data_IF_588854566826
#
_entry.id   IF_588854566826
#
_cell.length_a   1.000
_cell.length_b   1.000
_cell.length_c   1.000
_cell.angle_alpha   90.00
_cell.angle_beta   90.00
_cell.angle_gamma   90.00
#
_symmetry.space_group_name_H-M   'P 1'
#
loop_
_entity.id
_entity.type
_entity.pdbx_description
1 polymer ?
#
# COMPACT_ATOMS: atom_id res chain seq x y z
N UNK A 1 -21.24 19.38 -4.99
CA UNK A 1 -20.28 20.66 -4.37
C UNK A 1 -19.26 20.90 -4.85
N UNK A 2 -18.52 22.40 -4.45
CA UNK A 2 -16.81 22.39 -4.94
C UNK A 2 -16.12 21.78 -3.40
N UNK A 3 -14.95 20.99 -3.82
CA UNK A 3 -13.89 20.96 -2.89
C UNK A 3 -13.22 21.40 -1.89
N UNK A 4 -13.21 22.63 -2.40
CA UNK A 4 -12.75 24.12 -1.73
C UNK A 4 -13.95 24.38 -0.15
N UNK A 5 -15.52 24.45 -0.79
CA UNK A 5 -15.86 24.73 0.27
C UNK A 5 -16.17 23.65 1.06
N UNK A 6 -16.62 22.29 0.68
CA UNK A 6 -16.82 20.94 1.42
C UNK A 6 -15.47 21.45 2.45
N UNK A 7 -13.72 21.45 2.31
CA UNK A 7 -12.84 21.40 3.31
C UNK A 7 -13.31 22.77 4.28
N UNK A 8 -13.89 23.80 3.92
CA UNK A 8 -14.44 24.75 4.50
C UNK A 8 -15.14 24.20 5.92
N UNK A 9 -16.37 23.97 5.40
CA UNK A 9 -17.71 23.02 5.97
C UNK A 9 -16.90 22.03 6.91
N UNK A 10 -16.42 21.44 6.14
CA UNK A 10 -16.03 19.43 7.32
C UNK A 10 -15.06 20.15 8.40
N UNK A 11 -14.38 21.12 8.27
CA UNK A 11 -13.27 21.71 9.09
C UNK A 11 -14.04 22.93 10.56
N UNK A 12 -14.80 23.00 9.77
CA UNK A 12 -15.86 23.91 10.75
C UNK A 12 -16.48 22.75 11.88
N UNK A 13 -17.10 22.04 11.43
CA UNK A 13 -17.69 20.44 11.84
C UNK A 13 -16.95 19.88 12.63
N UNK A 14 -15.54 19.43 12.25
CA UNK A 14 -14.65 19.18 12.77
C UNK A 14 -14.62 19.98 14.27
N UNK A 15 -14.13 20.93 13.89
CA UNK A 15 -14.12 22.14 15.10
C UNK A 15 -15.03 22.34 16.02
N UNK A 16 -15.95 22.17 15.66
CA UNK A 16 -17.31 21.92 16.71
C UNK A 16 -17.41 20.35 17.83
N UNK A 17 -17.02 19.65 16.71
CA UNK A 17 -17.17 17.89 17.00
C UNK A 17 -15.93 17.87 18.28
N UNK A 18 -14.79 18.52 18.26
CA UNK A 18 -13.83 18.79 18.99
C UNK A 18 -13.95 18.93 20.25
N UNK A 19 -14.17 18.63 21.61
CA UNK A 19 -13.87 18.83 23.15
C UNK A 19 -12.44 19.44 23.46
N UNK A 20 -11.55 18.94 22.29
CA UNK A 20 -10.16 19.24 23.19
C UNK A 20 -9.57 20.63 22.33
N UNK A 21 -10.11 21.21 21.43
CA UNK A 21 -9.71 22.57 20.68
C UNK A 21 -8.62 22.29 19.71
N UNK A 22 -7.90 21.27 19.39
CA UNK A 22 -6.99 20.58 18.41
C UNK A 22 -7.45 20.39 17.17
N UNK A 23 -9.18 20.48 17.06
CA UNK A 23 -8.86 20.47 15.17
C UNK A 23 -9.01 19.52 14.73
N UNK A 24 -8.98 18.46 15.92
CA UNK A 24 -9.01 16.88 15.38
C UNK A 24 -10.51 15.78 15.75
N UNK A 25 -10.26 14.76 15.60
CA UNK A 25 -11.77 13.45 15.24
C UNK A 25 -10.89 12.32 15.98
N UNK A 26 -11.90 11.15 16.31
CA UNK A 26 -10.99 10.26 16.61
C UNK A 26 -11.57 9.57 15.65
N UNK A 27 -11.15 8.49 14.42
CA UNK A 27 -11.55 7.62 13.49
C UNK A 27 -12.88 6.83 14.36
N UNK A 28 -13.33 6.43 15.42
CA UNK A 28 -14.30 5.92 16.49
C UNK A 28 -15.64 7.23 15.92
N UNK A 29 -15.06 8.20 15.67
CA UNK A 29 -16.44 9.50 15.47
C UNK A 29 -16.41 9.08 13.79
N UNK A 30 -15.83 9.14 13.72
CA UNK A 30 -15.70 9.36 11.52
C UNK A 30 -17.12 9.30 11.10
N UNK A 31 -17.78 8.13 11.14
CA UNK A 31 -18.62 7.70 10.47
C UNK A 31 -19.95 8.76 11.31
N UNK A 32 -20.13 8.84 12.72
CA UNK A 32 -21.17 9.58 12.94
C UNK A 32 -21.08 11.13 12.51
N UNK A 33 -19.65 11.82 12.45
CA UNK A 33 -19.70 12.93 12.15
C UNK A 33 -20.17 13.17 10.43
N UNK A 34 -19.61 12.23 9.79
CA UNK A 34 -19.98 11.94 7.99
C UNK A 34 -21.20 11.99 7.84
N UNK A 35 -22.01 11.07 8.55
CA UNK A 35 -23.63 11.00 8.98
C UNK A 35 -24.23 12.82 9.13
N UNK A 36 -23.55 13.38 10.21
CA UNK A 36 -24.06 14.83 11.07
C UNK A 36 -24.17 15.81 10.12
N UNK A 37 -22.75 15.59 9.38
CA UNK A 37 -22.14 16.30 7.81
C UNK A 37 -23.21 16.48 7.19
N UNK A 38 -24.08 15.10 6.47
CA UNK A 38 -24.79 14.67 5.45
C UNK A 38 -26.12 15.04 6.01
N UNK A 39 -26.73 15.13 7.06
CA UNK A 39 -28.22 15.78 7.22
C UNK A 39 -27.86 16.91 7.37
N UNK A 40 -27.12 17.74 7.93
CA UNK A 40 -26.58 19.03 8.20
C UNK A 40 -26.71 20.12 6.85
N UNK A 41 -26.01 19.53 5.71
CA UNK A 41 -25.69 20.05 4.56
C UNK A 41 -26.55 19.42 3.45
N UNK A 42 -27.95 18.47 3.59
CA UNK A 42 -28.89 17.97 3.17
C UNK A 42 -27.75 17.47 1.41
N UNK A 43 -26.55 16.51 1.74
CA UNK A 43 -25.56 16.28 0.58
C UNK A 43 -25.20 14.99 0.99
N UNK A 44 -25.09 14.16 0.16
CA UNK A 44 -24.53 12.78 0.49
C UNK A 44 -23.21 12.50 -0.24
N UNK A 45 -22.05 12.46 1.23
CA UNK A 45 -20.87 12.02 0.86
C UNK A 45 -20.04 11.08 0.63
N UNK A 46 -20.73 9.92 1.29
CA UNK A 46 -20.36 8.23 1.33
C UNK A 46 -21.44 7.53 0.97
N UNK A 47 -21.28 6.90 0.11
CA UNK A 47 -22.50 5.59 0.37
C UNK A 47 -22.39 5.10 1.41
N UNK A 48 -23.74 3.81 1.47
CA UNK A 48 -23.52 3.14 2.49
C UNK A 48 -22.73 2.02 2.12
N UNK A 49 -22.21 1.61 1.16
CA UNK A 49 -21.15 0.27 0.52
C UNK A 49 -19.64 1.06 0.87
N UNK A 50 -19.69 2.59 0.87
CA UNK A 50 -18.13 2.90 1.04
C UNK A 50 -17.97 3.14 2.84
N UNK A 51 -19.63 3.57 3.57
CA UNK A 51 -19.02 3.35 5.17
C UNK A 51 -19.08 2.35 5.18
N UNK A 52 -19.64 1.16 4.43
CA UNK A 52 -19.08 -0.17 5.19
C UNK A 52 -17.38 -0.28 4.72
N UNK A 53 -17.03 0.03 4.22
CA UNK A 53 -15.88 -0.29 3.18
C UNK A 53 -14.58 0.31 4.10
N UNK A 54 -14.56 1.50 4.87
CA UNK A 54 -14.31 2.24 5.55
C UNK A 54 -13.83 1.82 7.54
N UNK A 55 -15.16 1.08 7.47
CA UNK A 55 -15.77 0.68 8.84
C UNK A 55 -14.34 -0.62 9.55
N UNK A 56 -13.97 -1.25 8.96
CA UNK A 56 -12.66 -1.97 9.29
C UNK A 56 -11.58 -0.96 9.90
N UNK A 57 -11.61 -0.42 8.77
CA UNK A 57 -10.56 0.87 9.45
C UNK A 57 -10.72 1.46 11.01
N UNK A 58 -11.57 2.04 11.07
CA UNK A 58 -12.46 3.12 12.07
C UNK A 58 -12.18 2.28 13.22
N UNK A 59 -12.77 1.08 12.99
CA UNK A 59 -12.85 -0.27 14.32
C UNK A 59 -11.79 -0.84 14.72
N UNK A 60 -10.59 -1.26 13.71
CA UNK A 60 -9.42 -1.41 14.07
C UNK A 60 -8.74 -0.37 15.16
N UNK A 61 -8.77 0.63 14.75
CA UNK A 61 -7.91 1.66 15.18
C UNK A 61 -8.89 3.00 15.54
N UNK A 62 -9.54 2.94 16.97
CA UNK A 62 -10.94 3.68 17.14
C UNK A 62 -10.03 5.02 18.27
N UNK A 63 -8.81 4.94 18.67
CA UNK A 63 -8.23 6.04 19.46
C UNK A 63 -6.97 6.87 18.30
N UNK A 64 -7.33 6.58 17.11
CA UNK A 64 -6.57 7.25 16.12
C UNK A 64 -6.94 8.78 15.65
N UNK A 65 -5.71 9.65 16.05
CA UNK A 65 -6.71 11.21 15.63
C UNK A 65 -6.53 11.30 14.22
N UNK A 66 -7.38 12.19 13.47
CA UNK A 66 -7.39 12.18 12.24
C UNK A 66 -8.04 13.92 12.30
N UNK A 67 -6.90 14.33 11.07
CA UNK A 67 -7.52 16.27 11.00
C UNK A 67 -8.18 16.25 9.72
N UNK A 68 -9.05 17.38 9.82
CA UNK A 68 -9.91 17.81 8.89
C UNK A 68 -9.04 17.10 7.01
N UNK A 69 -7.74 17.32 7.06
CA UNK A 69 -7.08 17.15 5.68
C UNK A 69 -6.91 15.21 5.48
N UNK A 70 -6.92 14.79 6.85
CA UNK A 70 -6.60 13.67 6.55
C UNK A 70 -8.17 12.93 6.27
N UNK A 71 -9.25 13.74 6.94
CA UNK A 71 -10.39 12.78 6.37
C UNK A 71 -10.66 13.14 4.95
N UNK A 72 -10.22 14.35 4.41
CA UNK A 72 -10.34 14.96 2.79
C UNK A 72 -9.70 13.89 2.27
N UNK A 73 -8.05 13.74 2.50
CA UNK A 73 -7.85 12.57 1.66
C UNK A 73 -8.15 11.27 1.82
N UNK A 74 -8.53 10.30 2.98
CA UNK A 74 -9.50 9.38 3.01
C UNK A 74 -10.58 9.61 1.69
N UNK A 75 -11.36 10.15 1.92
CA UNK A 75 -12.91 10.87 1.12
C UNK A 75 -12.10 10.20 -0.43
N UNK A 76 -11.07 11.40 -0.95
CA UNK A 76 -10.43 10.86 -2.25
C UNK A 76 -10.17 9.95 -2.74
N UNK A 77 -9.63 9.23 -1.24
CA UNK A 77 -9.50 7.37 -2.15
C UNK A 77 -10.24 6.55 -2.27
N UNK A 78 -11.60 6.91 -1.24
CA UNK A 78 -12.99 6.25 -1.40
C UNK A 78 -13.78 6.85 -2.47
N UNK A 79 -13.69 7.86 -2.51
CA UNK A 79 -14.66 8.60 -3.88
C UNK A 79 -13.57 8.06 -5.30
N UNK A 80 -12.95 7.61 -4.94
CA UNK A 80 -11.95 7.41 -6.61
C UNK A 80 -12.18 6.23 -7.22
N UNK A 81 -13.50 5.31 -6.76
CA UNK A 81 -13.93 4.74 -7.49
C UNK A 81 -14.70 5.01 -9.30
N UNK A 82 -14.42 4.57 -10.07
CA UNK A 82 -14.94 5.04 -11.35
C UNK A 82 -16.66 5.26 -11.36
N UNK A 83 -16.86 6.14 -10.97
CA UNK A 83 -18.50 6.21 -11.83
C UNK A 83 -18.39 6.74 -12.83
N UNK A 84 -18.72 5.56 -13.67
CA UNK A 84 -19.39 5.53 -14.80
C UNK A 84 -20.78 6.21 -14.37
N UNK A 85 -21.45 7.27 -15.60
CA UNK A 85 -22.64 7.79 -15.30
C UNK A 85 -22.87 9.06 -14.75
N UNK A 86 -22.42 9.87 -15.47
CA UNK A 86 -22.76 11.31 -15.17
C UNK A 86 -23.93 11.36 -16.54
N UNK A 87 -25.00 10.99 -15.51
CA UNK A 87 -26.79 11.51 -16.51
C UNK A 87 -26.60 12.76 -16.81
N UNK A 88 -26.46 13.16 -17.75
CA UNK A 88 -26.71 14.79 -17.90
C UNK A 88 -28.54 14.74 -17.89
N UNK A 89 -29.10 16.02 -17.22
CA UNK A 89 -30.06 16.07 -17.26
C UNK A 89 -31.08 16.47 -18.73
N UNK A 90 -31.95 15.44 -18.51
CA UNK A 90 -32.95 15.78 -19.97
C UNK A 90 -33.16 17.11 -20.58
N UNK A 91 -33.39 17.03 -21.74
CA UNK A 91 -34.04 18.40 -22.86
C UNK A 91 -33.98 17.96 -23.76
N UNK A 92 -34.02 17.08 -24.93
CA UNK A 92 -35.03 17.47 -26.56
C UNK A 92 -35.50 16.16 -27.17
N UNK A 93 -36.92 16.40 -28.03
CA UNK A 93 -37.37 15.09 -28.53
C UNK A 93 -36.56 14.80 -29.55
N UNK A 94 -37.04 13.77 -29.86
CA UNK A 94 -37.31 13.67 -31.81
C UNK A 94 -35.92 13.18 -32.29
N UNK A 95 -36.15 11.94 -32.60
CA UNK A 95 -35.64 10.79 -34.66
C UNK A 95 -34.47 10.44 -34.45
N UNK A 96 -34.61 9.10 -34.86
CA UNK A 96 -33.74 8.41 -36.15
C UNK A 96 -32.67 9.12 -36.76
N UNK A 97 -31.48 8.88 -36.44
CA UNK A 97 -31.32 7.52 -37.49
C UNK A 97 -29.38 7.26 -37.62
N UNK A 98 -29.29 6.42 -37.75
CA UNK A 98 -27.99 5.95 -38.21
C UNK A 98 -27.15 6.55 -39.12
N UNK A 99 -25.31 6.46 -38.13
CA UNK A 99 -24.12 6.73 -39.25
C UNK A 99 -23.07 6.84 -38.03
N UNK A 100 -21.83 6.77 -38.19
CA UNK A 100 -20.96 5.91 -37.71
C UNK A 100 -20.12 6.95 -37.31
N UNK A 101 -18.83 5.98 -36.05
CA UNK A 101 -17.87 6.43 -35.76
C UNK A 101 -16.80 7.10 -36.26
N UNK A 102 -16.53 7.91 -36.37
CA UNK A 102 -15.56 9.08 -36.82
C UNK A 102 -14.32 9.57 -35.58
N UNK A 103 -13.64 8.39 -35.32
CA UNK A 103 -12.66 8.98 -34.83
C UNK A 103 -11.31 8.65 -35.47
N UNK A 104 -9.99 9.71 -35.22
CA UNK A 104 -8.59 9.31 -36.11
C UNK A 104 -7.94 8.42 -35.33
N UNK A 105 -7.04 7.55 -36.11
CA UNK A 105 -6.06 6.47 -35.63
C UNK A 105 -4.97 7.52 -34.94
N UNK A 106 -4.69 7.24 -33.88
CA UNK A 106 -3.45 7.60 -32.87
C UNK A 106 -2.21 7.44 -33.52
N UNK A 107 -1.74 7.99 -34.04
CA UNK A 107 0.20 8.05 -34.70
C UNK A 107 0.88 7.55 -33.49
N UNK A 108 2.04 6.75 -34.14
CA UNK A 108 2.46 5.66 -32.94
C UNK A 108 3.79 6.84 -32.99
N UNK A 109 3.63 7.46 -31.77
CA UNK A 109 4.84 7.73 -31.14
C UNK A 109 5.82 7.78 -30.47
N UNK A 110 6.90 7.05 -30.35
CA UNK A 110 8.34 6.64 -29.70
C UNK A 110 8.52 6.80 -28.34
N UNK A 111 9.11 5.54 -27.85
CA UNK A 111 9.14 5.58 -26.60
C UNK A 111 9.96 6.78 -25.76
N UNK A 112 9.16 6.58 -24.75
CA UNK A 112 9.95 8.04 -23.76
C UNK A 112 10.51 7.04 -22.87
N UNK A 113 12.02 7.11 -22.54
CA UNK A 113 12.97 6.68 -21.62
C UNK A 113 12.51 7.34 -20.41
N UNK A 114 11.79 7.13 -19.45
CA UNK A 114 11.42 7.25 -18.19
C UNK A 114 12.21 7.30 -17.55
N UNK A 115 13.40 8.20 -17.24
CA UNK A 115 14.12 8.77 -16.39
C UNK A 115 14.83 7.50 -15.24
N UNK A 116 16.15 6.71 -15.57
CA UNK A 116 16.67 6.23 -14.43
C UNK A 116 17.36 7.29 -13.40
N UNK A 117 16.38 7.66 -12.42
CA UNK A 117 16.92 8.27 -10.98
C UNK A 117 18.36 6.95 -10.80
N UNK A 118 19.39 7.12 -10.67
CA UNK A 118 20.43 7.03 -9.60
C UNK A 118 20.04 7.05 -8.20
N UNK A 119 19.94 6.12 -7.12
CA UNK A 119 19.62 6.50 -6.06
C UNK A 119 21.42 6.58 -5.93
N UNK A 120 21.98 8.28 -5.47
CA UNK A 120 22.92 8.34 -4.52
C UNK A 120 23.25 7.50 -3.27
N UNK A 121 24.31 7.27 -2.95
CA UNK A 121 24.76 6.74 -1.74
C UNK A 121 23.87 7.44 -0.11
N UNK A 122 24.08 6.64 0.93
CA UNK A 122 23.18 6.95 2.20
C UNK A 122 24.22 5.70 3.26
N UNK A 123 25.79 6.43 2.70
CA UNK A 123 26.50 5.12 3.75
C UNK A 123 27.18 5.92 5.14
N UNK A 124 25.80 6.45 6.09
CA UNK A 124 26.71 7.54 7.18
C UNK A 124 26.70 6.64 8.77
N UNK A 125 26.55 5.21 8.96
CA UNK A 125 26.15 4.69 10.28
C UNK A 125 26.99 3.61 10.30
N UNK A 126 28.42 3.22 9.21
CA UNK A 126 29.01 2.39 10.11
C UNK A 126 29.94 2.56 11.01
N UNK A 127 30.45 4.19 11.22
CA UNK A 127 31.77 4.05 11.95
C UNK A 127 31.45 4.36 13.81
N UNK A 128 30.11 4.80 14.04
CA UNK A 128 30.11 4.62 15.22
C UNK A 128 29.52 2.92 15.98
N UNK A 129 29.13 2.07 15.21
CA UNK A 129 29.06 0.87 15.78
C UNK A 129 30.49 0.02 16.30
N UNK A 130 31.35 0.41 14.97
CA UNK A 130 32.88 0.17 15.64
C UNK A 130 33.39 0.61 16.59
N UNK A 131 33.76 1.44 17.02
CA UNK A 131 34.02 2.40 17.94
C UNK A 131 33.88 1.44 19.64
N UNK A 132 32.44 1.18 19.23
CA UNK A 132 31.92 0.42 20.90
C UNK A 132 32.29 -0.79 20.39
N UNK A 133 32.75 -1.56 19.41
CA UNK A 133 33.12 -3.11 19.21
C UNK A 133 34.20 -3.19 19.50
N UNK A 134 35.20 -2.23 19.58
CA UNK A 134 36.80 -1.76 20.07
C UNK A 134 36.83 -1.84 21.59
N UNK A 135 35.73 -0.95 22.08
CA UNK A 135 35.37 -0.86 23.77
C UNK A 135 35.36 -2.03 24.14
N UNK A 136 34.54 -3.37 23.58
CA UNK A 136 34.50 -4.66 23.97
C UNK A 136 35.55 -5.47 23.76
N UNK A 137 36.08 -5.44 23.62
CA UNK A 137 37.50 -6.19 23.02
C UNK A 137 38.74 -5.60 24.34
N UNK A 138 38.77 -4.08 24.53
CA UNK A 138 39.85 -3.76 25.29
C UNK A 138 39.24 -4.33 26.63
N UNK A 139 38.12 -4.62 27.42
CA UNK A 139 37.65 -4.93 28.52
C UNK A 139 37.42 -7.11 28.63
N UNK A 140 37.88 -7.42 27.60
CA UNK A 140 38.14 -9.08 27.56
C UNK A 140 39.40 -9.55 27.48
N UNK A 141 39.96 -9.00 27.72
CA UNK A 141 41.61 -9.03 28.01
C UNK A 141 42.46 -9.74 28.96
N UNK A 142 41.69 -9.57 30.10
CA UNK A 142 42.09 -10.46 31.30
C UNK A 142 40.99 -11.25 32.02
N UNK A 143 40.62 -12.17 31.20
CA UNK A 143 39.89 -13.63 31.55
C UNK A 143 40.29 -14.70 30.27
N UNK A 144 41.06 -14.90 30.41
CA UNK A 144 41.78 -16.55 30.21
C UNK A 144 41.18 -17.41 28.94
N UNK A 145 41.56 -18.40 28.24
CA UNK A 145 41.84 -19.21 26.84
C UNK A 145 40.61 -20.05 27.45
N UNK A 146 39.72 -20.61 26.66
CA UNK A 146 39.81 -22.03 26.18
C UNK A 146 37.88 -22.54 25.32
N UNK A 147 38.09 -22.98 24.75
CA UNK A 147 37.85 -23.85 22.98
C UNK A 147 36.55 -24.21 23.28
N UNK A 148 35.94 -23.87 21.65
CA UNK A 148 35.56 -25.07 20.86
C UNK A 148 33.24 -24.61 20.86
N UNK A 149 33.08 -24.93 19.55
CA UNK A 149 31.83 -25.14 19.08
C UNK A 149 30.61 -25.82 19.83
N UNK A 150 29.50 -25.20 19.90
CA UNK A 150 28.41 -26.16 19.18
C UNK A 150 27.15 -25.66 19.08
N UNK A 151 26.82 -25.84 17.82
CA UNK A 151 25.66 -25.69 17.25
C UNK A 151 24.13 -26.31 18.48
N UNK A 152 22.95 -25.75 18.68
CA UNK A 152 21.81 -26.20 18.57
C UNK A 152 20.56 -25.11 18.86
N UNK A 153 19.00 -25.44 17.39
CA UNK A 153 18.38 -25.18 17.70
C UNK A 153 17.27 -25.36 19.69
N UNK A 154 16.70 -24.64 19.59
CA UNK A 154 14.99 -25.01 20.15
C UNK A 154 14.34 -24.10 20.29
N UNK A 155 13.40 -23.96 19.87
CA UNK A 155 11.52 -24.05 19.52
C UNK A 155 11.27 -23.64 21.37
N UNK A 156 11.10 -22.34 21.32
CA UNK A 156 10.29 -21.95 22.98
C UNK A 156 9.11 -21.75 21.99
N UNK A 157 8.09 -23.15 22.73
CA UNK A 157 6.12 -23.04 22.63
C UNK A 157 6.42 -22.46 23.89
N UNK A 158 5.30 -21.44 24.20
CA UNK A 158 4.93 -20.54 25.64
C UNK A 158 3.97 -21.03 25.99
N UNK A 159 3.94 -21.71 26.89
CA UNK A 159 2.37 -21.50 28.34
C UNK A 159 3.22 -21.82 29.35
N UNK A 160 3.06 -20.96 30.73
CA UNK A 160 2.66 -21.60 31.59
C UNK A 160 2.10 -20.02 32.91
N UNK A 161 0.85 -19.95 32.17
CA UNK A 161 -0.15 -19.32 33.34
C UNK A 161 -0.12 -19.82 35.12
N UNK A 162 0.73 -19.24 35.80
CA UNK A 162 0.55 -19.45 37.67
C UNK A 162 -0.03 -18.41 37.98
N UNK A 163 -0.82 -17.86 38.34
CA UNK A 163 -1.13 -17.09 39.99
C UNK A 163 -1.12 -18.03 40.89
N UNK A 164 -0.27 -17.38 41.31
CA UNK A 164 -0.41 -17.50 43.06
C UNK A 164 -0.03 -15.94 44.15
N UNK A 165 -0.86 -16.22 44.81
CA UNK A 165 -1.04 -14.75 45.77
C UNK A 165 -0.64 -15.73 46.79
N UNK A 166 0.56 -14.67 47.31
CA UNK A 166 0.58 -14.85 49.36
C UNK A 166 1.16 -13.74 49.26
N UNK A 167 0.70 -13.24 50.36
CA UNK A 167 0.78 -11.63 51.62
C UNK A 167 1.59 -12.53 52.45
N UNK A 168 2.83 -12.26 52.59
CA UNK A 168 3.41 -12.01 54.04
C UNK A 168 4.81 -11.10 53.88
N UNK A 169 4.60 -10.95 55.48
CA UNK A 169 5.35 -9.51 55.81
C UNK A 169 7.02 -9.41 56.37
N UNK A 170 7.67 -8.30 56.36
CA UNK A 170 8.84 -8.02 56.35
C UNK A 170 10.30 -8.94 56.51
N UNK A 171 11.15 -9.05 55.68
CA UNK A 171 12.42 -8.80 56.32
C UNK A 171 13.36 -7.76 55.61
N UNK A 172 13.50 -7.03 55.64
CA UNK A 172 14.76 -6.21 55.13
C UNK A 172 16.14 -6.58 55.67
N UNK A 173 17.09 -7.31 54.78
CA UNK A 173 18.45 -6.64 54.38
C UNK A 173 18.71 -6.11 53.72
N UNK A 174 19.50 -5.18 54.24
CA UNK A 174 20.49 -4.09 53.61
C UNK A 174 21.83 -4.74 52.70
N UNK A 175 21.42 -5.34 50.84
CA UNK A 175 22.61 -5.48 50.71
C UNK A 175 22.32 -4.46 49.09
N UNK A 176 23.48 -3.71 49.16
CA UNK A 176 23.67 -2.64 48.18
C UNK A 176 24.48 -3.16 46.81
N UNK A 177 24.44 -4.33 46.74
CA UNK A 177 25.29 -4.70 45.48
C UNK A 177 23.60 -5.25 44.63
N UNK A 178 23.10 -5.39 44.88
CA UNK A 178 21.38 -6.31 44.12
C UNK A 178 20.75 -5.54 43.13
N UNK A 179 20.96 -4.29 43.29
CA UNK A 179 20.09 -2.97 42.28
C UNK A 179 21.23 -2.97 41.05
N UNK A 180 22.50 -3.33 41.26
CA UNK A 180 23.43 -2.93 39.95
C UNK A 180 23.22 -4.02 38.73
N UNK A 181 22.95 -5.28 39.48
CA UNK A 181 23.17 -6.79 39.02
C UNK A 181 21.79 -6.86 37.60
N UNK A 182 20.56 -6.46 38.69
CA UNK A 182 19.91 -6.29 37.79
C UNK A 182 19.63 -4.96 36.64
N UNK A 183 20.31 -3.80 36.99
CA UNK A 183 20.32 -3.01 36.18
C UNK A 183 21.01 -3.32 35.16
N UNK A 184 22.23 -3.89 34.86
CA UNK A 184 22.67 -4.55 33.71
C UNK A 184 22.31 -5.77 32.89
N UNK A 185 21.31 -6.62 33.74
CA UNK A 185 20.32 -7.60 33.43
C UNK A 185 19.74 -6.90 32.49
N UNK A 186 19.03 -5.98 32.49
CA UNK A 186 18.06 -5.30 32.09
C UNK A 186 18.24 -4.84 30.67
N UNK A 187 19.28 -3.94 31.18
CA UNK A 187 20.11 -3.46 29.67
C UNK A 187 20.87 -4.94 28.52
N UNK A 188 21.10 -5.80 28.85
CA UNK A 188 21.22 -6.40 27.87
C UNK A 188 19.99 -7.61 27.58
N UNK A 189 19.05 -7.38 28.20
CA UNK A 189 17.66 -7.54 27.54
C UNK A 189 17.40 -6.64 26.20
N UNK A 190 17.46 -5.37 26.88
CA UNK A 190 16.75 -4.54 26.00
C UNK A 190 18.00 -4.41 24.92
N UNK A 191 19.53 -4.72 24.60
CA UNK A 191 20.02 -4.78 23.38
C UNK A 191 19.79 -6.14 22.80
N UNK A 192 19.43 -7.23 23.43
CA UNK A 192 19.03 -7.92 22.45
C UNK A 192 17.45 -7.71 22.08
N UNK A 193 16.60 -7.11 22.39
CA UNK A 193 15.35 -6.64 21.91
C UNK A 193 15.60 -5.84 20.81
N UNK A 194 16.68 -4.82 21.41
CA UNK A 194 16.81 -4.10 19.68
C UNK A 194 17.89 -4.89 18.53
N UNK A 195 18.40 -5.68 18.69
CA UNK A 195 18.99 -6.96 17.89
C UNK A 195 18.04 -7.51 17.04
N UNK A 196 17.15 -8.25 18.04
CA UNK A 196 16.11 -8.91 17.06
C UNK A 196 15.32 -7.91 16.39
N UNK A 197 14.70 -6.80 17.21
CA UNK A 197 14.20 -6.45 15.58
C UNK A 197 15.11 -5.45 14.89
N UNK A 198 15.98 -5.19 15.33
CA UNK A 198 16.80 -4.93 13.65
C UNK A 198 16.78 -6.06 12.94
N UNK A 199 16.81 -7.37 12.88
CA UNK A 199 17.31 -8.64 12.38
C UNK A 199 15.97 -8.74 11.95
N UNK A 200 14.85 -8.56 12.33
CA UNK A 200 13.58 -8.34 12.04
C UNK A 200 13.15 -7.58 10.46
N UNK A 201 13.57 -6.31 11.26
CA UNK A 201 13.98 -5.51 9.79
C UNK A 201 13.69 -5.57 9.01
N UNK A 202 15.82 -6.06 8.89
CA UNK A 202 16.67 -6.10 8.19
C UNK A 202 15.84 -7.52 6.82
N UNK A 203 15.26 -9.12 7.73
CA UNK A 203 14.76 -9.90 7.52
C UNK A 203 13.37 -9.05 6.33
N UNK A 204 12.58 -8.65 7.60
CA UNK A 204 11.66 -8.09 6.27
C UNK A 204 11.74 -6.85 5.15
N UNK A 205 12.92 -6.25 4.88
CA UNK A 205 13.34 -5.16 4.01
C UNK A 205 13.84 -6.93 2.81
N UNK A 206 14.85 -7.48 3.09
CA UNK A 206 15.11 -8.29 2.21
C UNK A 206 14.15 -9.19 1.23
N UNK A 207 13.35 -9.90 2.05
CA UNK A 207 11.58 -10.02 1.82
C UNK A 207 11.24 -9.15 0.74
N UNK A 208 11.22 -8.01 1.08
CA UNK A 208 10.46 -6.65 0.35
C UNK A 208 11.29 -6.86 -0.82
N UNK A 209 12.61 -6.80 -1.12
CA UNK A 209 13.19 -6.55 -1.88
C UNK A 209 13.47 -7.72 -3.28
N UNK A 210 12.91 -8.91 -2.66
CA UNK A 210 12.56 -10.12 -3.40
C UNK A 210 11.41 -9.78 -3.98
N UNK A 211 10.43 -9.95 -3.62
CA UNK A 211 9.23 -9.74 -3.79
C UNK A 211 8.86 -8.37 -5.06
N UNK A 212 9.69 -7.09 -4.70
CA UNK A 212 10.04 -6.20 -5.71
C UNK A 212 10.24 -6.85 -7.20
N UNK A 213 11.43 -7.85 -6.99
CA UNK A 213 11.98 -8.13 -8.14
C UNK A 213 11.02 -9.57 -8.98
N UNK A 214 10.63 -10.34 -8.15
CA UNK A 214 9.51 -11.26 -8.34
C UNK A 214 8.46 -10.28 -9.56
N UNK A 215 7.87 -9.58 -9.00
CA UNK A 215 6.94 -8.41 -9.13
C UNK A 215 7.21 -7.94 -10.89
N UNK A 216 8.45 -7.54 -10.93
CA UNK A 216 8.97 -6.40 -11.95
C UNK A 216 9.01 -7.41 -13.06
N UNK A 217 9.83 -8.99 -12.73
CA UNK A 217 9.85 -9.87 -13.40
C UNK A 217 8.49 -10.33 -14.45
N UNK A 218 7.42 -10.69 -13.19
CA UNK A 218 6.22 -10.97 -13.68
C UNK A 218 5.41 -10.03 -14.68
N UNK A 219 5.84 -8.70 -14.36
CA UNK A 219 5.66 -7.32 -15.24
C UNK A 219 6.32 -7.75 -17.08
N UNK A 220 7.25 -8.07 -16.68
CA UNK A 220 8.29 -8.65 -18.12
C UNK A 220 7.44 -9.73 -18.69
N UNK A 221 7.29 -10.69 -18.30
CA UNK A 221 6.15 -12.01 -18.38
C UNK A 221 5.51 -11.50 -19.57
N UNK A 222 4.45 -10.85 -18.50
CA UNK A 222 2.95 -10.39 -19.13
C UNK A 222 3.11 -9.06 -20.15
N UNK A 223 4.09 -8.72 -20.16
CA UNK A 223 4.44 -7.79 -21.33
C UNK A 223 4.87 -8.29 -22.37
N UNK A 224 5.62 -9.49 -22.35
CA UNK A 224 6.21 -9.97 -23.81
C UNK A 224 4.44 -10.70 -24.17
N UNK A 225 3.80 -11.85 -23.71
CA UNK A 225 2.71 -12.20 -23.43
C UNK A 225 1.92 -11.71 -24.32
N UNK A 226 1.90 -9.95 -23.77
CA UNK A 226 0.64 -9.44 -24.32
C UNK A 226 1.53 -9.19 -25.66
N UNK A 227 2.70 -8.95 -26.31
CA UNK A 227 3.19 -8.26 -27.50
C UNK A 227 2.90 -9.49 -28.47
N UNK A 228 3.24 -10.65 -27.65
CA UNK A 228 3.29 -11.90 -28.67
C UNK A 228 2.06 -12.05 -28.83
N UNK A 229 1.07 -12.10 -28.39
CA UNK A 229 -0.52 -11.66 -28.81
C UNK A 229 -0.92 -10.75 -29.63
N UNK A 230 -0.48 -9.99 -29.37
CA UNK A 230 -0.46 -8.19 -30.33
C UNK A 230 -0.07 -8.89 -31.33
N UNK A 231 0.96 -9.51 -32.16
CA UNK A 231 1.83 -9.64 -33.05
C UNK A 231 0.82 -11.25 -33.97
N UNK A 232 0.53 -12.02 -33.22
CA UNK A 232 -0.13 -13.09 -33.60
C UNK A 232 -2.24 -12.13 -34.26
N UNK A 233 -2.60 -11.44 -33.42
CA UNK A 233 -3.66 -10.48 -34.05
C UNK A 233 -3.48 -9.99 -35.38
N UNK A 234 -2.50 -9.10 -35.17
CA UNK A 234 -1.46 -8.19 -36.35
C UNK A 234 -1.55 -9.51 -37.58
N UNK A 235 -1.25 -10.11 -37.15
CA UNK A 235 -0.99 -11.52 -38.38
C UNK A 235 -1.99 -11.85 -38.65
N UNK A 236 -2.93 -12.24 -37.89
CA UNK A 236 -4.18 -12.54 -38.44
C UNK A 236 -5.08 -11.58 -39.08
N UNK A 237 -5.24 -10.68 -38.29
CA UNK A 237 -6.03 -9.82 -39.28
C UNK A 237 -5.00 -9.39 -41.00
N UNK A 238 -3.62 -9.67 -40.80
CA UNK A 238 -2.98 -9.17 -42.32
C UNK A 238 -3.40 -10.49 -43.66
N UNK A 239 -3.64 -11.64 -42.64
CA UNK A 239 -4.27 -13.26 -43.49
C UNK A 239 -5.68 -12.82 -44.02
N UNK A 240 -6.46 -12.54 -42.83
CA UNK A 240 -8.00 -12.06 -43.43
C UNK A 240 -8.13 -10.78 -44.58
N UNK A 241 -7.42 -10.31 -44.40
CA UNK A 241 -7.09 -9.20 -45.72
C UNK A 241 -6.73 -9.60 -46.87
N UNK A 242 -6.05 -10.53 -46.71
CA UNK A 242 -5.19 -11.58 -48.07
C UNK A 242 -6.25 -11.77 -48.63
N UNK A 243 -6.77 -13.02 -47.60
CA UNK A 243 -8.10 -13.69 -48.03
C UNK A 243 -9.53 -13.04 -48.84
N UNK A 244 -9.64 -12.22 -48.26
CA UNK A 244 -10.52 -10.80 -48.72
C UNK A 244 -10.45 -10.17 -50.08
N UNK A 245 -9.16 -10.15 -50.07
CA UNK A 245 -8.50 -9.60 -51.51
C UNK A 245 -8.81 -10.50 -52.36
N UNK A 246 -8.48 -11.95 -51.96
CA UNK A 246 -8.44 -13.19 -53.38
C UNK A 246 -10.00 -13.45 -53.61
N UNK A 247 -11.09 -13.35 -52.62
CA UNK A 247 -12.36 -13.59 -52.88
C UNK A 247 -12.67 -12.55 -53.46
N UNK A 248 -12.56 -11.16 -53.15
CA UNK A 248 -13.22 -10.03 -54.25
C UNK A 248 -12.22 -9.97 -55.62
N UNK A 249 -11.35 -10.98 -55.90
CA UNK A 249 -10.86 -10.88 -57.40
C UNK A 249 -11.55 -12.25 -58.04
N UNK A 250 -11.27 -12.88 -57.53
CA UNK A 250 -12.57 -14.28 -57.40
C UNK A 250 -14.03 -13.81 -57.95
N UNK A 251 -14.74 -13.09 -57.24
CA UNK A 251 -16.20 -13.04 -57.41
C UNK A 251 -16.21 -12.13 -58.75
N UNK A 252 -15.02 -11.15 -58.90
CA UNK A 252 -14.92 -10.06 -60.24
C UNK A 252 -14.61 -11.34 -61.54
N UNK A 253 -14.36 -11.67 -61.44
CA UNK A 253 -13.56 -13.32 -62.33
C UNK A 253 -14.65 -13.73 -62.90
N UNK A 254 -15.48 -14.32 -61.58
CA UNK A 254 -16.82 -14.96 -62.13
C UNK A 254 -18.17 -14.17 -62.75
N UNK A 255 -18.20 -12.56 -62.00
CA UNK A 255 -19.25 -11.48 -62.79
C UNK A 255 -18.38 -11.27 -63.68
N UNK A 256 -17.04 -11.29 -64.43
CA UNK A 256 -17.01 -11.07 -65.90
C UNK A 256 -17.53 -12.06 -66.72
N UNK A 257 -17.36 -13.42 -66.41
CA UNK A 257 -17.69 -14.58 -67.40
C UNK A 257 -19.12 -14.64 -67.30
N UNK A 258 -19.91 -14.35 -65.84
CA UNK A 258 -21.28 -14.83 -66.47
C UNK A 258 -22.34 -13.29 -67.14
N UNK A 259 -21.01 -12.62 -67.47
CA UNK A 259 -21.73 -11.11 -68.52
C UNK A 259 -21.38 -11.62 -70.15
N UNK A 260 -20.64 -12.08 -69.67
CA UNK A 260 -20.09 -12.52 -71.26
C UNK A 260 -20.82 -13.74 -72.03
N UNK A 261 -21.36 -14.66 -71.06
CA UNK A 261 -22.88 -15.42 -71.49
C UNK A 261 -24.43 -14.96 -71.58
#
# INVERSE_FOLDING_TARGET
MPFAVLKVQLKKLVEQYDKTGKGVIFTRDLITLIGRFEESNDILLLTDEQKKAILPYTSSNPDLEMTPDDILNLLKIVCTCPQVSISAPTSSRMLLDSRPRLSPPLSSNKSMPWKKRRASFANNNRLEHEELRKSLIQFKHDEEEEEEEVNNNNNSTTNNNSNNNTNEINAIPTDDESDSQHSTQDLARYYQRSLALTNRLRSSEKSLASMARDNEDRIVQLQNRVEDMHQEVVKQRKEIQEYKGKEQKSLEQISAVSFLM
#
